data_IF_239657886202
#
_entry.id   IF_239657886202
#
_cell.length_a   1.000
_cell.length_b   1.000
_cell.length_c   1.000
_cell.angle_alpha   90.00
_cell.angle_beta   90.00
_cell.angle_gamma   90.00
#
_symmetry.space_group_name_H-M   'P 1'
#
loop_
_entity.id
_entity.type
_entity.pdbx_description
1 polymer ?
#
# COMPACT_ATOMS: atom_id res chain seq x y z
N UNK A 1 54.21 -15.69 -22.22
CA UNK A 1 53.57 -14.22 -21.95
C UNK A 1 53.81 -13.78 -20.73
N UNK A 2 54.60 -13.13 -20.10
CA UNK A 2 55.10 -12.71 -18.95
C UNK A 2 54.01 -12.00 -18.15
N UNK A 3 53.07 -12.11 -17.29
CA UNK A 3 52.21 -11.43 -16.62
C UNK A 3 53.28 -10.47 -15.71
N UNK A 4 53.08 -9.07 -15.91
CA UNK A 4 53.44 -8.04 -15.40
C UNK A 4 52.09 -7.68 -14.30
N UNK A 5 52.73 -7.69 -13.09
CA UNK A 5 51.70 -7.31 -11.50
C UNK A 5 52.43 -5.75 -11.00
N UNK A 6 51.16 -4.76 -11.58
CA UNK A 6 51.52 -3.42 -10.53
C UNK A 6 50.98 -3.66 -9.74
N UNK A 7 51.84 -3.91 -8.71
CA UNK A 7 51.23 -2.79 -7.01
C UNK A 7 51.58 -1.57 -6.94
N UNK A 8 50.51 -1.09 -6.63
CA UNK A 8 50.16 0.66 -6.36
C UNK A 8 50.39 0.79 -5.12
N UNK A 9 51.57 0.87 -4.57
CA UNK A 9 51.70 1.23 -3.06
C UNK A 9 51.32 2.49 -2.95
N UNK A 10 50.34 3.06 -2.13
CA UNK A 10 49.97 4.43 -1.74
C UNK A 10 50.09 4.88 -0.25
N UNK A 11 50.90 6.03 -0.34
CA UNK A 11 51.87 6.43 0.93
C UNK A 11 50.58 6.67 2.08
N UNK A 12 50.99 6.46 3.11
CA UNK A 12 50.46 6.66 4.18
C UNK A 12 50.68 8.04 4.92
N UNK A 13 49.19 8.53 4.59
CA UNK A 13 49.14 10.08 5.01
C UNK A 13 49.09 9.88 6.96
N UNK A 14 50.11 10.40 7.73
CA UNK A 14 50.17 10.92 8.68
C UNK A 14 48.87 11.26 9.29
N UNK A 15 48.09 11.08 10.43
CA UNK A 15 47.16 11.87 11.22
C UNK A 15 47.94 12.32 12.64
N UNK A 16 47.87 14.28 12.01
CA UNK A 16 48.29 14.92 13.18
C UNK A 16 46.35 14.87 14.26
N UNK A 17 47.49 14.56 15.80
CA UNK A 17 45.98 14.92 16.16
C UNK A 17 45.69 15.98 16.59
N UNK A 18 43.83 16.32 16.31
CA UNK A 18 43.10 17.49 16.39
C UNK A 18 43.10 17.62 17.43
N UNK A 19 43.40 18.81 18.25
CA UNK A 19 43.13 19.50 19.90
C UNK A 19 42.16 19.24 20.74
N UNK A 20 42.44 18.55 21.78
CA UNK A 20 41.23 18.67 22.68
C UNK A 20 40.45 20.06 22.80
N UNK A 21 39.38 20.00 22.57
CA UNK A 21 38.53 21.29 23.06
C UNK A 21 38.13 21.60 24.58
N UNK A 22 38.66 22.90 24.83
CA UNK A 22 38.77 23.30 26.64
C UNK A 22 37.12 23.21 26.98
N UNK A 23 37.23 22.58 28.33
CA UNK A 23 35.83 22.06 28.69
C UNK A 23 35.32 23.75 29.11
N UNK A 24 33.65 23.97 28.62
CA UNK A 24 33.24 24.59 28.99
C UNK A 24 33.09 25.12 30.71
N UNK A 25 33.62 26.16 31.05
CA UNK A 25 33.24 26.83 32.34
C UNK A 25 31.72 27.43 32.37
N UNK A 26 31.21 27.13 33.15
CA UNK A 26 29.65 26.75 33.45
C UNK A 26 30.04 28.89 33.83
N UNK A 27 29.63 29.83 32.99
CA UNK A 27 29.24 31.18 33.75
C UNK A 27 28.01 31.35 34.40
N UNK A 28 28.02 31.04 35.63
CA UNK A 28 27.57 31.32 36.70
C UNK A 28 26.83 32.76 36.42
N UNK A 29 25.13 33.08 35.75
CA UNK A 29 24.96 33.88 36.18
C UNK A 29 24.21 33.64 37.71
N UNK A 30 24.87 34.55 38.60
CA UNK A 30 23.96 35.21 39.71
C UNK A 30 22.51 35.64 39.22
N UNK A 31 21.86 34.48 40.05
CA UNK A 31 20.46 34.61 40.14
C UNK A 31 20.00 34.54 41.38
N UNK A 32 20.02 35.18 42.67
CA UNK A 32 19.24 34.71 43.81
C UNK A 32 17.48 34.67 44.03
N UNK A 33 17.45 33.04 44.32
CA UNK A 33 15.86 32.90 44.80
C UNK A 33 16.11 31.55 45.18
N UNK A 34 16.87 31.32 46.57
CA UNK A 34 16.50 30.17 47.34
C UNK A 34 14.91 30.37 47.66
N UNK A 35 14.09 29.33 47.13
CA UNK A 35 13.66 28.67 48.11
C UNK A 35 13.62 26.93 48.74
N UNK A 36 14.33 27.11 49.66
CA UNK A 36 14.73 25.79 50.27
C UNK A 36 13.04 25.27 50.30
N UNK A 37 13.33 23.88 50.43
CA UNK A 37 11.79 22.94 50.21
C UNK A 37 12.45 22.02 51.93
N UNK A 38 11.15 22.24 52.60
CA UNK A 38 11.95 21.72 54.04
C UNK A 38 10.30 20.94 55.00
N UNK A 39 10.12 20.09 54.72
CA UNK A 39 9.74 18.95 55.59
C UNK A 39 8.33 19.51 56.33
N UNK A 40 7.54 18.73 56.72
CA UNK A 40 6.67 17.97 57.27
C UNK A 40 5.76 18.60 58.18
N UNK A 41 4.70 18.09 58.31
CA UNK A 41 3.23 18.70 59.52
C UNK A 41 1.60 18.30 59.13
N UNK A 42 1.77 17.19 59.80
CA UNK A 42 0.12 16.43 60.11
C UNK A 42 -0.68 17.52 61.19
N UNK A 43 -2.09 17.65 60.26
CA UNK A 43 -2.39 18.75 61.43
C UNK A 43 -3.93 18.23 60.95
N UNK A 44 -4.94 17.87 61.55
CA UNK A 44 -6.43 17.95 61.29
C UNK A 44 -6.62 19.57 62.14
N UNK A 45 -7.84 19.85 61.23
CA UNK A 45 -8.56 20.97 61.54
C UNK A 45 -9.70 22.10 60.60
N UNK A 46 -10.87 21.75 61.47
CA UNK A 46 -12.31 22.02 60.70
C UNK A 46 -12.20 23.52 60.15
N UNK A 47 -12.31 24.04 59.03
CA UNK A 47 -12.83 25.52 58.55
C UNK A 47 -12.60 25.88 57.10
N UNK A 48 -14.34 25.54 56.95
CA UNK A 48 -14.42 25.94 55.15
C UNK A 48 -15.07 27.58 55.49
N UNK A 49 -13.78 28.12 54.82
CA UNK A 49 -14.05 29.67 54.46
C UNK A 49 -13.21 30.27 53.84
N UNK A 50 -13.48 30.55 52.52
CA UNK A 50 -13.69 31.97 51.42
C UNK A 50 -11.82 31.85 51.07
N UNK A 51 -11.18 30.95 50.35
CA UNK A 51 -10.11 31.16 49.32
C UNK A 51 -10.66 31.93 48.26
N UNK A 52 -11.30 33.13 47.99
CA UNK A 52 -11.95 33.52 46.36
C UNK A 52 -10.73 35.08 46.61
N UNK A 53 -9.69 35.06 46.94
CA UNK A 53 -8.41 35.97 47.14
C UNK A 53 -7.50 35.80 45.88
N UNK A 54 -7.23 34.16 45.57
CA UNK A 54 -6.28 33.70 44.90
C UNK A 54 -6.58 33.41 42.97
N UNK A 55 -8.19 33.80 43.00
CA UNK A 55 -8.67 34.11 41.20
C UNK A 55 -8.74 35.30 40.54
N UNK A 56 -8.40 36.64 41.59
CA UNK A 56 -8.76 38.09 41.47
C UNK A 56 -6.90 38.49 41.48
N UNK A 57 -6.43 38.38 41.90
CA UNK A 57 -4.95 38.49 42.06
C UNK A 57 -4.31 38.25 40.56
N UNK A 58 -4.47 36.68 40.13
CA UNK A 58 -3.90 36.49 38.66
C UNK A 58 -4.10 37.16 37.05
N UNK A 59 -5.47 38.31 37.58
CA UNK A 59 -5.31 38.86 36.46
C UNK A 59 -5.33 40.36 35.81
N UNK A 60 -5.04 40.79 37.12
CA UNK A 60 -4.42 42.56 36.99
C UNK A 60 -2.93 42.44 36.73
N UNK A 61 -2.82 42.51 35.16
CA UNK A 61 -1.42 42.83 34.80
C UNK A 61 -1.36 44.60 35.22
N UNK A 62 -0.19 44.36 35.99
CA UNK A 62 0.37 45.91 37.00
C UNK A 62 -0.05 47.02 35.74
N UNK A 63 -0.82 48.17 36.14
CA UNK A 63 -1.09 49.16 35.57
C UNK A 63 0.08 49.83 34.65
N UNK A 64 1.73 49.94 35.19
CA UNK A 64 2.42 49.90 34.35
C UNK A 64 2.98 49.00 33.82
N UNK A 65 2.52 47.70 33.32
CA UNK A 65 2.88 46.86 32.54
C UNK A 65 1.71 46.94 31.32
N UNK A 66 0.43 47.31 31.72
CA UNK A 66 -0.23 47.75 30.39
C UNK A 66 0.16 48.64 29.62
N UNK A 67 0.30 50.08 30.24
CA UNK A 67 0.90 50.75 30.04
C UNK A 67 2.38 50.78 28.64
N UNK A 68 2.88 50.02 28.96
CA UNK A 68 4.23 49.50 28.13
C UNK A 68 3.53 48.76 27.07
N UNK A 69 2.49 47.60 27.21
CA UNK A 69 1.93 47.05 26.22
C UNK A 69 1.11 47.83 25.50
N UNK A 70 0.84 48.78 25.93
CA UNK A 70 -0.16 49.87 25.40
C UNK A 70 0.58 50.57 24.05
N UNK A 71 2.19 50.56 24.89
CA UNK A 71 3.21 52.00 24.27
C UNK A 71 3.54 51.07 23.25
N UNK A 72 4.19 49.69 23.53
CA UNK A 72 4.58 48.59 22.60
C UNK A 72 3.52 48.32 21.36
N UNK A 73 2.41 48.02 21.43
CA UNK A 73 1.01 47.86 20.24
C UNK A 73 1.04 49.39 19.80
N UNK A 74 1.33 50.30 19.94
CA UNK A 74 1.11 51.49 19.26
C UNK A 74 2.48 51.73 18.61
N UNK A 75 3.90 51.39 18.82
CA UNK A 75 4.46 51.17 17.82
C UNK A 75 4.62 49.83 16.51
N UNK A 76 4.07 48.83 17.55
CA UNK A 76 3.77 47.71 16.62
C UNK A 76 2.73 46.46 16.73
N UNK A 77 1.19 46.90 16.04
CA UNK A 77 0.25 45.79 16.62
C UNK A 77 0.60 44.80 16.14
N UNK A 78 2.06 43.79 15.58
CA UNK A 78 2.20 42.99 15.98
C UNK A 78 3.03 41.84 16.51
N UNK A 79 3.57 43.05 17.45
CA UNK A 79 4.36 42.61 18.97
C UNK A 79 4.01 41.61 20.00
N UNK A 80 2.56 41.48 19.59
CA UNK A 80 2.05 39.96 20.64
C UNK A 80 1.23 38.94 20.18
N UNK A 81 1.77 39.00 18.58
CA UNK A 81 0.88 37.77 17.53
C UNK A 81 1.85 36.50 17.04
N UNK A 82 2.31 36.73 18.08
CA UNK A 82 3.70 35.33 17.94
C UNK A 82 2.40 33.78 18.10
N UNK A 83 2.05 33.68 19.05
CA UNK A 83 1.06 32.77 19.58
C UNK A 83 -0.38 32.65 18.49
N UNK A 84 -0.49 33.83 17.66
CA UNK A 84 -1.99 33.39 17.00
C UNK A 84 -1.22 33.16 15.18
N UNK A 85 -0.34 33.22 15.11
CA UNK A 85 0.75 33.43 14.08
C UNK A 85 1.02 31.79 13.75
N UNK A 86 1.65 31.36 15.18
CA UNK A 86 2.34 29.72 15.34
C UNK A 86 1.29 28.86 15.34
N UNK A 87 -0.01 29.04 16.06
CA UNK A 87 -1.16 28.24 15.95
C UNK A 87 -1.84 28.27 14.40
N UNK A 88 -2.27 29.46 13.76
CA UNK A 88 -2.67 29.79 12.56
C UNK A 88 -1.44 28.55 11.61
N UNK A 89 -0.31 28.76 11.60
CA UNK A 89 0.93 27.64 10.86
C UNK A 89 0.23 26.18 11.00
N UNK A 90 0.19 26.25 12.41
CA UNK A 90 -0.06 24.74 12.99
C UNK A 90 -1.25 23.94 12.32
N UNK A 91 -2.27 25.16 12.30
CA UNK A 91 -3.66 24.50 11.65
C UNK A 91 -3.45 24.16 10.19
N UNK A 92 -2.69 25.01 9.70
CA UNK A 92 -2.10 24.89 8.41
C UNK A 92 -1.98 23.94 7.82
N UNK A 93 -0.75 23.26 8.69
CA UNK A 93 -0.10 22.37 8.50
C UNK A 93 -0.93 20.93 8.88
N UNK A 94 -1.88 21.25 9.48
CA UNK A 94 -2.74 20.07 10.15
C UNK A 94 -3.71 20.17 8.94
N UNK A 95 -4.33 20.88 8.40
CA UNK A 95 -5.44 20.91 7.21
C UNK A 95 -4.63 20.52 5.78
N UNK A 96 -3.45 20.81 5.87
CA UNK A 96 -2.44 20.48 4.57
C UNK A 96 -2.53 18.69 4.71
N UNK A 97 -1.93 18.65 6.02
CA UNK A 97 -1.88 16.97 6.10
C UNK A 97 -3.38 16.09 5.82
N UNK A 98 -4.10 16.64 6.70
CA UNK A 98 -5.30 16.46 6.40
C UNK A 98 -6.14 15.84 4.62
N UNK A 99 -5.68 16.82 3.65
CA UNK A 99 -5.64 16.86 3.08
C UNK A 99 -5.35 15.75 2.02
N UNK A 100 -3.87 15.76 2.26
CA UNK A 100 -2.95 14.73 1.74
C UNK A 100 -3.61 13.28 1.93
N UNK A 101 -4.28 12.94 3.39
CA UNK A 101 -4.84 11.68 3.83
C UNK A 101 -6.34 11.32 2.90
N UNK A 102 -6.76 12.31 2.75
CA UNK A 102 -7.89 12.90 2.00
C UNK A 102 -7.99 11.74 0.36
N UNK A 103 -6.89 12.26 0.18
CA UNK A 103 -5.92 12.13 -1.55
C UNK A 103 -6.35 10.57 -1.67
N UNK A 104 -7.49 9.97 -2.73
CA UNK A 104 -7.61 8.77 -3.35
C UNK A 104 -6.42 8.13 -3.26
N UNK A 105 -5.20 8.70 -3.82
CA UNK A 105 -4.13 8.36 -4.40
C UNK A 105 -3.52 7.50 -2.74
N UNK A 106 -2.96 8.72 -2.26
CA UNK A 106 -2.44 8.12 -0.46
C UNK A 106 -3.47 6.14 -0.21
N UNK A 107 -4.57 6.48 -0.55
CA UNK A 107 -5.28 4.74 -0.72
C UNK A 107 -4.87 4.09 -1.69
N UNK A 108 -3.93 4.34 -2.69
CA UNK A 108 -3.75 3.46 -3.27
C UNK A 108 -2.21 2.37 -2.59
N UNK A 109 -2.02 0.90 -3.03
CA UNK A 109 -1.25 0.60 -2.03
C UNK A 109 0.05 0.96 -2.92
N UNK A 110 1.16 1.09 -1.77
CA UNK A 110 2.91 1.87 -2.39
C UNK A 110 3.34 1.29 -3.18
N UNK A 111 3.37 -0.34 -3.62
CA UNK A 111 3.94 -1.17 -4.80
C UNK A 111 3.13 -1.50 -6.06
N UNK A 112 1.97 -1.69 -6.17
CA UNK A 112 1.19 -2.32 -6.90
C UNK A 112 1.27 -1.67 -8.45
N UNK A 113 1.09 -0.10 -8.42
CA UNK A 113 1.36 0.58 -9.05
C UNK A 113 3.02 0.71 -10.20
N UNK A 114 4.13 0.01 -9.39
CA UNK A 114 5.31 -0.26 -10.00
C UNK A 114 5.11 -1.67 -10.52
N UNK A 115 4.39 -2.73 -9.48
CA UNK A 115 4.30 -4.14 -10.45
C UNK A 115 3.73 -3.71 -11.64
N UNK A 116 2.47 -3.43 -11.82
CA UNK A 116 1.87 -3.39 -13.01
C UNK A 116 2.69 -2.32 -14.07
N UNK A 117 3.28 -1.57 -13.67
CA UNK A 117 4.19 -1.04 -15.30
C UNK A 117 5.42 -1.56 -15.41
N UNK A 118 5.93 -2.30 -14.53
CA UNK A 118 7.35 -3.30 -14.55
C UNK A 118 6.60 -4.46 -15.44
N UNK A 119 5.18 -4.74 -15.30
CA UNK A 119 4.61 -6.16 -16.08
C UNK A 119 4.33 -5.51 -17.60
N UNK A 120 3.46 -4.09 -17.62
CA UNK A 120 3.38 -3.86 -18.90
C UNK A 120 4.44 -3.43 -19.87
N UNK A 121 6.00 -2.64 -19.26
CA UNK A 121 7.11 -2.69 -19.54
C UNK A 121 7.84 -4.37 -20.57
N UNK A 122 7.41 -5.20 -19.95
CA UNK A 122 8.20 -6.57 -20.11
C UNK A 122 6.93 -7.47 -21.01
N UNK A 123 5.90 -6.99 -21.18
CA UNK A 123 4.58 -7.12 -22.05
C UNK A 123 5.20 -6.54 -23.43
N UNK A 124 5.84 -4.91 -23.55
CA UNK A 124 6.30 -4.79 -24.50
C UNK A 124 7.33 -4.69 -25.20
N UNK A 125 8.42 -4.87 -24.27
CA UNK A 125 9.27 -5.87 -24.44
C UNK A 125 9.63 -7.38 -25.24
N UNK A 126 8.69 -7.86 -24.81
CA UNK A 126 8.30 -9.26 -25.44
C UNK A 126 7.86 -9.37 -26.82
N UNK A 127 7.18 -8.18 -27.11
CA UNK A 127 6.81 -7.59 -28.25
C UNK A 127 7.45 -7.59 -29.76
N UNK A 128 8.32 -6.50 -28.50
CA UNK A 128 9.83 -5.80 -29.63
C UNK A 128 10.83 -6.91 -29.98
N UNK A 129 10.65 -8.32 -28.80
CA UNK A 129 11.65 -9.23 -29.29
C UNK A 129 11.25 -9.89 -30.10
N UNK A 130 10.00 -10.56 -29.94
CA UNK A 130 9.44 -11.19 -31.30
C UNK A 130 9.16 -10.41 -32.43
N UNK A 131 8.91 -9.25 -32.85
CA UNK A 131 9.52 -8.18 -33.94
C UNK A 131 10.73 -8.76 -34.64
N UNK A 132 11.61 -7.78 -33.67
CA UNK A 132 13.06 -8.09 -34.02
C UNK A 132 13.47 -9.50 -34.67
N UNK A 133 13.44 -10.36 -34.23
CA UNK A 133 13.21 -11.78 -34.06
C UNK A 133 13.27 -12.20 -35.92
N UNK A 134 11.36 -11.89 -35.81
CA UNK A 134 11.03 -12.19 -37.26
C UNK A 134 12.09 -10.84 -38.26
N UNK A 135 12.13 -9.76 -37.81
CA UNK A 135 12.87 -9.36 -38.66
C UNK A 135 14.15 -9.57 -38.98
N UNK A 136 14.72 -10.24 -38.00
CA UNK A 136 16.29 -10.75 -38.38
C UNK A 136 16.00 -12.16 -39.29
N UNK A 137 14.59 -12.94 -38.87
CA UNK A 137 14.44 -14.26 -39.87
C UNK A 137 14.22 -13.76 -41.48
N UNK A 138 13.50 -13.07 -41.71
CA UNK A 138 13.28 -12.44 -43.02
C UNK A 138 14.76 -12.14 -43.63
N UNK A 139 14.99 -11.37 -42.81
CA UNK A 139 16.61 -10.93 -43.59
C UNK A 139 17.58 -12.48 -43.40
N UNK A 140 17.95 -12.92 -42.97
CA UNK A 140 18.47 -14.62 -43.27
C UNK A 140 18.24 -15.11 -44.70
N UNK A 141 16.62 -15.17 -44.56
CA UNK A 141 15.58 -15.65 -45.68
C UNK A 141 16.09 -14.92 -46.80
N UNK A 142 16.15 -13.68 -46.87
CA UNK A 142 16.89 -12.27 -47.86
C UNK A 142 16.52 -12.90 -49.04
N UNK A 143 16.43 -13.26 -50.03
CA UNK A 143 16.09 -13.10 -51.49
C UNK A 143 15.49 -14.42 -51.85
N UNK A 144 15.41 -15.63 -51.10
CA UNK A 144 14.65 -17.16 -51.16
C UNK A 144 13.44 -16.91 -51.38
N UNK A 145 12.81 -16.10 -50.94
CA UNK A 145 11.31 -15.57 -51.45
C UNK A 145 11.00 -14.04 -51.48
N UNK A 146 12.12 -13.77 -52.35
CA UNK A 146 11.99 -11.91 -53.49
C UNK A 146 10.93 -12.36 -54.21
N UNK A 147 10.74 -13.79 -55.22
CA UNK A 147 9.68 -14.28 -56.08
C UNK A 147 8.34 -14.39 -55.95
N UNK A 148 7.99 -14.47 -54.20
CA UNK A 148 6.84 -14.40 -53.73
C UNK A 148 6.17 -13.17 -52.82
N UNK A 149 4.81 -13.74 -53.27
CA UNK A 149 4.02 -12.07 -53.04
C UNK A 149 3.68 -12.33 -51.41
N UNK A 150 4.63 -11.20 -50.76
CA UNK A 150 4.56 -11.08 -49.15
C UNK A 150 2.67 -10.58 -48.91
N UNK A 151 2.21 -11.55 -48.41
CA UNK A 151 0.43 -11.37 -47.41
C UNK A 151 1.02 -10.77 -46.40
N UNK A 152 1.00 -9.62 -46.06
CA UNK A 152 0.28 -8.81 -44.82
C UNK A 152 -0.80 -8.48 -44.47
N UNK A 153 -1.07 -9.49 -42.93
CA UNK A 153 -2.82 -9.18 -42.62
C UNK A 153 -2.79 -8.05 -41.77
N UNK A 154 -3.97 -7.06 -41.80
CA UNK A 154 -4.09 -6.01 -41.39
C UNK A 154 -3.96 -6.21 -39.84
N UNK A 155 -4.23 -7.39 -38.92
CA UNK A 155 -3.47 -6.89 -37.78
C UNK A 155 -1.66 -7.27 -37.43
N UNK A 156 -1.36 -7.56 -38.29
CA UNK A 156 0.25 -7.52 -38.10
C UNK A 156 0.75 -5.70 -38.85
N UNK A 157 -0.22 -5.35 -39.61
CA UNK A 157 0.17 -3.99 -39.71
C UNK A 157 -0.17 -2.71 -38.54
N UNK A 158 -1.11 -3.44 -37.85
CA UNK A 158 -2.12 -2.61 -37.07
C UNK A 158 -0.57 -2.62 -35.60
N UNK A 159 -0.52 -4.13 -34.95
CA UNK A 159 0.66 -4.75 -34.00
C UNK A 159 1.59 -3.67 -34.56
N UNK A 160 2.26 -3.34 -35.34
CA UNK A 160 3.22 -3.09 -36.05
C UNK A 160 3.61 -1.42 -35.71
N UNK A 161 1.98 -0.92 -36.35
CA UNK A 161 2.02 0.52 -35.94
C UNK A 161 1.68 0.86 -33.98
N UNK A 162 1.12 -0.10 -33.48
CA UNK A 162 0.96 -0.20 -32.04
C UNK A 162 2.43 0.26 -31.53
N UNK A 163 3.70 -1.06 -31.56
CA UNK A 163 4.76 -0.99 -31.29
C UNK A 163 5.57 -0.25 -31.28
N UNK A 164 5.28 0.16 -32.84
CA UNK A 164 6.18 1.83 -33.25
C UNK A 164 5.74 3.43 -32.35
N UNK A 165 4.58 3.06 -32.30
CA UNK A 165 4.09 3.83 -31.39
C UNK A 165 4.25 4.29 -30.09
N UNK A 166 4.47 2.70 -29.33
CA UNK A 166 4.82 2.33 -28.02
C UNK A 166 5.77 3.17 -27.68
N UNK A 167 7.06 2.53 -28.81
CA UNK A 167 8.19 2.76 -28.72
C UNK A 167 8.41 4.34 -29.09
N UNK A 168 7.92 5.13 -30.06
CA UNK A 168 7.94 6.54 -30.10
C UNK A 168 7.58 7.38 -28.90
N UNK A 169 6.51 6.97 -27.94
CA UNK A 169 5.70 7.36 -27.09
C UNK A 169 6.80 7.47 -25.66
N UNK A 170 7.44 5.83 -25.69
CA UNK A 170 8.54 5.95 -24.60
C UNK A 170 9.64 6.44 -24.73
N UNK A 171 10.20 6.47 -25.73
CA UNK A 171 11.57 7.12 -26.16
C UNK A 171 11.44 9.00 -26.27
N UNK A 172 10.14 9.53 -26.37
CA UNK A 172 10.40 10.72 -26.20
C UNK A 172 9.49 11.06 -24.63
N UNK A 173 9.68 10.20 -24.30
CA UNK A 173 8.58 10.33 -22.26
C UNK A 173 10.66 10.21 -21.83
N UNK A 174 11.41 9.55 -22.39
CA UNK A 174 12.97 8.92 -21.71
C UNK A 174 13.53 10.14 -21.88
N UNK A 175 13.73 11.08 -23.49
CA UNK A 175 14.02 12.56 -23.86
C UNK A 175 13.93 13.25 -22.72
N UNK A 176 12.25 13.60 -22.50
CA UNK A 176 12.00 14.52 -21.34
C UNK A 176 12.05 14.52 -20.45
N UNK A 177 12.33 13.25 -19.57
CA UNK A 177 13.06 13.09 -18.47
C UNK A 177 14.33 12.89 -18.37
N UNK A 178 15.29 12.38 -19.26
CA UNK A 178 16.63 12.60 -19.58
C UNK A 178 16.65 14.25 -19.69
N UNK A 179 16.19 15.45 -20.11
CA UNK A 179 16.37 16.73 -20.33
C UNK A 179 15.78 17.16 -18.93
N UNK A 180 14.97 17.11 -18.05
CA UNK A 180 14.86 17.31 -17.07
C UNK A 180 15.84 17.27 -15.75
N UNK A 181 16.48 15.67 -16.15
CA UNK A 181 16.93 15.32 -15.10
C UNK A 181 18.33 15.27 -15.51
N UNK A 182 18.97 16.31 -16.63
CA UNK A 182 20.17 16.88 -17.19
C UNK A 182 20.62 18.18 -16.21
N UNK A 183 20.97 17.73 -15.24
CA UNK A 183 21.28 19.18 -14.56
C UNK A 183 20.90 19.50 -12.95
N UNK A 184 20.13 17.94 -12.90
CA UNK A 184 19.75 17.57 -11.19
C UNK A 184 21.19 16.31 -10.89
N UNK A 185 21.68 17.06 -10.55
CA UNK A 185 23.19 15.88 -9.78
C UNK A 185 22.87 14.61 -9.29
N UNK A 186 23.20 13.48 -10.39
CA UNK A 186 22.22 12.57 -9.55
C UNK A 186 22.83 11.88 -8.00
N UNK A 187 21.87 11.79 -7.50
CA UNK A 187 22.33 10.86 -5.93
C UNK A 187 21.51 11.35 -4.64
N UNK A 188 22.35 11.47 -3.75
CA UNK A 188 21.61 11.57 -2.34
C UNK A 188 21.24 13.26 -2.55
N UNK A 189 22.65 14.12 -3.28
CA UNK A 189 22.16 15.40 -2.97
C UNK A 189 20.58 16.24 -3.48
N UNK A 190 20.45 15.19 -4.64
CA UNK A 190 18.82 15.23 -5.43
C UNK A 190 17.75 14.97 -4.16
N UNK A 191 17.65 14.43 -3.60
CA UNK A 191 17.08 13.30 -2.25
C UNK A 191 16.78 14.85 -1.54
N UNK A 192 18.22 15.08 -0.97
CA UNK A 192 18.08 16.17 0.18
C UNK A 192 17.47 17.55 -0.44
N UNK A 193 18.11 18.33 -1.38
CA UNK A 193 17.31 18.81 -2.19
C UNK A 193 15.86 18.86 -2.43
N UNK A 194 15.52 17.80 -2.87
CA UNK A 194 14.02 17.65 -3.36
C UNK A 194 13.21 17.61 -1.83
N UNK A 195 13.91 17.12 -0.49
CA UNK A 195 13.38 17.24 0.99
C UNK A 195 13.34 18.39 1.46
N UNK A 196 14.58 18.99 0.80
CA UNK A 196 14.24 20.61 1.61
C UNK A 196 13.42 21.54 0.61
N UNK A 197 13.25 21.72 -0.67
CA UNK A 197 12.34 22.41 -1.51
C UNK A 197 10.81 21.76 -1.30
N UNK A 198 10.41 20.98 -0.38
CA UNK A 198 9.07 20.13 -0.21
C UNK A 198 9.30 20.49 1.39
N UNK A 199 9.92 20.87 1.81
CA UNK A 199 9.78 21.66 3.35
C UNK A 199 9.57 23.20 3.21
N UNK A 200 10.52 23.20 2.56
CA UNK A 200 10.26 24.99 2.50
C UNK A 200 8.63 25.52 1.49
N UNK A 201 8.56 24.65 0.90
CA UNK A 201 7.48 24.83 -0.07
C UNK A 201 6.03 24.33 0.88
N UNK A 202 6.24 23.96 1.64
CA UNK A 202 4.83 23.13 2.88
C UNK A 202 5.02 24.59 3.92
N UNK A 203 6.04 25.46 4.41
CA UNK A 203 6.63 26.44 5.21
C UNK A 203 5.88 27.38 4.55
N UNK A 204 6.43 27.75 3.53
CA UNK A 204 5.86 29.01 2.70
C UNK A 204 4.21 29.03 2.26
N UNK A 205 3.65 27.76 2.19
CA UNK A 205 2.65 27.68 2.11
C UNK A 205 1.64 27.96 3.65
N UNK A 206 2.07 27.42 4.34
CA UNK A 206 1.71 27.17 5.60
C UNK A 206 1.91 29.00 6.31
N UNK A 207 2.92 29.84 6.22
CA UNK A 207 2.87 31.59 6.20
C UNK A 207 2.30 32.31 5.28
N UNK A 208 1.70 31.54 3.77
CA UNK A 208 0.88 32.44 2.68
C UNK A 208 -0.46 32.35 3.47
N UNK A 209 -1.01 31.15 4.20
CA UNK A 209 -2.06 31.13 4.48
C UNK A 209 -2.70 31.48 6.02
N UNK A 210 -1.37 32.14 7.14
CA UNK A 210 -1.76 32.79 7.99
C UNK A 210 -1.67 34.53 7.60
N UNK A 211 -0.73 34.88 6.98
CA UNK A 211 -0.53 36.26 5.88
C UNK A 211 -1.54 36.63 5.16
N UNK A 212 -2.43 35.60 4.42
CA UNK A 212 -3.54 36.14 3.68
C UNK A 212 -4.89 36.39 4.62
N UNK A 213 -5.18 35.96 5.92
CA UNK A 213 -5.77 36.12 6.81
C UNK A 213 -6.31 36.66 7.36
N UNK A 214 -5.88 37.96 7.49
CA UNK A 214 -6.27 39.09 8.37
C UNK A 214 -8.02 39.59 8.64
N UNK A 215 -8.24 39.00 9.25
CA UNK A 215 -10.12 39.33 9.16
C UNK A 215 -10.17 39.50 10.35
N UNK A 216 -10.07 40.84 11.07
CA UNK A 216 -10.70 40.52 12.26
C UNK A 216 -11.75 40.42 12.92
N UNK A 217 -11.24 39.35 13.95
CA UNK A 217 -12.77 38.80 14.33
C UNK A 217 -12.87 39.65 15.71
N UNK A 218 -13.23 41.18 15.51
CA UNK A 218 -13.79 41.75 16.82
C UNK A 218 -15.41 41.67 17.20
N UNK A 219 -15.80 41.03 18.03
CA UNK A 219 -17.15 41.17 18.17
C UNK A 219 -17.09 40.36 19.49
N UNK A 220 -16.78 41.32 20.93
CA UNK A 220 -17.24 40.47 22.58
C UNK A 220 -18.87 40.12 22.39
N UNK A 221 -19.15 38.63 22.92
CA UNK A 221 -20.25 38.63 23.09
C UNK A 221 -20.52 39.25 24.24
N UNK A 222 -22.21 39.63 24.54
CA UNK A 222 -22.85 40.99 25.69
C UNK A 222 -23.85 39.35 26.12
N UNK A 223 -23.67 39.20 27.19
CA UNK A 223 -24.38 38.65 27.99
C UNK A 223 -25.79 38.78 28.45
N UNK A 224 -26.42 38.09 28.98
CA UNK A 224 -28.22 37.82 28.28
C UNK A 224 -28.61 38.73 29.88
N UNK A 225 -29.29 39.71 29.66
CA UNK A 225 -30.49 40.21 30.93
C UNK A 225 -31.59 40.30 30.77
N UNK A 226 -32.67 39.45 31.93
CA UNK A 226 -34.36 39.47 32.05
C UNK A 226 -34.36 40.73 31.69
N UNK A 227 -35.82 40.76 31.02
CA UNK A 227 -37.23 41.21 31.34
C UNK A 227 -38.22 41.12 30.09
N UNK A 228 -39.20 40.66 30.53
CA UNK A 228 -40.42 40.02 29.82
C UNK A 228 -41.66 41.09 28.61
N UNK A 229 -42.29 40.30 28.01
CA UNK A 229 -42.95 40.74 26.81
C UNK A 229 -43.93 40.99 27.15
N UNK A 230 -44.12 42.01 25.49
CA UNK A 230 -45.51 42.74 25.39
C UNK A 230 -45.78 43.20 24.29
N UNK A 231 -46.83 42.31 23.47
CA UNK A 231 -47.80 42.64 22.22
C UNK A 231 -47.05 42.56 20.61
N UNK A 232 -47.62 41.13 20.39
CA UNK A 232 -48.20 41.28 18.69
C UNK A 232 -47.54 41.79 17.42
N UNK A 233 -47.18 40.70 16.18
CA UNK A 233 -47.41 41.41 15.19
C UNK A 233 -47.12 39.24 14.63
N UNK A 234 -47.75 39.37 12.96
CA UNK A 234 -48.04 38.21 12.40
C UNK A 234 -47.22 37.52 11.86
N UNK A 235 -47.81 35.59 11.75
CA UNK A 235 -46.43 35.01 11.65
C UNK A 235 -46.25 35.23 10.00
N UNK A 236 -44.84 34.85 9.27
CA UNK A 236 -45.40 33.61 8.99
C UNK A 236 -44.71 32.62 8.69
N UNK A 237 -44.87 31.47 8.58
CA UNK A 237 -44.45 29.56 8.29
C UNK A 237 -43.31 29.22 9.04
N UNK A 238 -43.30 28.54 9.53
CA UNK A 238 -42.32 27.24 10.27
C UNK A 238 -42.35 26.04 8.69
N UNK A 239 -40.65 25.82 8.67
CA UNK A 239 -40.18 24.54 7.24
C UNK A 239 -38.95 24.59 8.27
N UNK A 240 -38.90 23.05 9.07
CA UNK A 240 -37.81 22.47 9.07
C UNK A 240 -37.40 22.40 10.69
N UNK A 241 -38.14 21.55 11.47
CA UNK A 241 -37.32 21.09 12.55
C UNK A 241 -36.30 19.99 12.09
N UNK A 242 -35.24 20.52 12.73
CA UNK A 242 -33.82 19.88 12.60
C UNK A 242 -33.83 18.79 13.72
N UNK A 243 -34.20 17.53 13.86
CA UNK A 243 -34.02 16.99 14.99
C UNK A 243 -32.90 16.24 15.16
N UNK A 244 -32.10 16.59 16.39
CA UNK A 244 -30.83 16.15 16.76
C UNK A 244 -30.95 14.25 16.89
N UNK A 245 -30.38 13.18 16.40
CA UNK A 245 -30.40 12.08 16.81
C UNK A 245 -29.71 11.80 18.36
N UNK A 246 -30.44 11.65 19.14
CA UNK A 246 -29.94 10.96 20.37
C UNK A 246 -29.24 10.02 20.54
N UNK A 247 -28.06 9.36 21.35
CA UNK A 247 -27.14 8.83 21.78
C UNK A 247 -27.48 7.80 22.64
N UNK A 248 -28.52 6.77 22.54
CA UNK A 248 -28.96 6.06 23.65
C UNK A 248 -28.68 4.77 23.09
N UNK A 249 -28.40 3.32 24.13
CA UNK A 249 -28.31 1.85 23.41
C UNK A 249 -29.49 1.78 23.34
N UNK A 250 -30.06 1.29 21.61
CA UNK A 250 -30.98 0.73 21.38
C UNK A 250 -31.10 -0.85 22.11
N UNK A 251 -32.20 -1.33 22.54
CA UNK A 251 -33.02 -2.20 23.03
C UNK A 251 -32.15 -3.53 22.15
N UNK A 252 -31.80 -4.91 22.23
CA UNK A 252 -31.98 -6.26 21.40
C UNK A 252 -33.15 -6.72 20.98
N UNK A 253 -33.40 -6.31 19.49
CA UNK A 253 -34.42 -6.91 19.39
C UNK A 253 -33.93 -8.66 18.55
N UNK A 254 -34.97 -9.74 19.52
CA UNK A 254 -34.63 -11.01 19.82
C UNK A 254 -35.09 -11.25 17.94
N UNK A 255 -34.05 -11.80 17.76
CA UNK A 255 -33.40 -12.56 16.42
C UNK A 255 -34.85 -13.30 16.19
N UNK A 256 -35.28 -13.21 14.63
CA UNK A 256 -36.96 -14.15 14.56
C UNK A 256 -35.98 -15.62 14.15
N UNK A 257 -37.20 -16.23 14.48
CA UNK A 257 -36.92 -18.18 14.62
C UNK A 257 -36.32 -18.20 13.48
N UNK A 258 -34.99 -19.17 13.21
CA UNK A 258 -34.40 -19.66 11.97
C UNK A 258 -35.51 -20.44 11.34
N UNK A 259 -36.35 -20.89 11.32
CA UNK A 259 -37.44 -21.54 10.33
C UNK A 259 -38.66 -20.67 9.71
N UNK A 260 -38.55 -19.39 9.60
CA UNK A 260 -39.38 -18.72 9.04
C UNK A 260 -38.43 -18.12 7.87
N UNK A 261 -37.41 -17.70 8.23
CA UNK A 261 -36.26 -16.96 6.98
C UNK A 261 -36.22 -18.28 5.89
N UNK A 262 -36.69 -19.43 6.45
CA UNK A 262 -36.30 -20.32 5.03
C UNK A 262 -37.47 -20.18 3.87
N UNK A 263 -38.31 -19.85 4.29
CA UNK A 263 -39.57 -20.08 3.55
C UNK A 263 -39.96 -18.84 2.30
N UNK A 264 -39.28 -17.84 2.24
CA UNK A 264 -39.42 -16.35 1.42
C UNK A 264 -38.23 -16.15 0.37
N UNK A 265 -37.14 -16.79 0.37
CA UNK A 265 -35.95 -16.49 -0.25
C UNK A 265 -36.03 -17.48 -1.49
N UNK A 266 -35.67 -16.62 -3.03
CA UNK A 266 -35.36 -16.93 -4.17
C UNK A 266 -34.07 -17.51 -4.05
N UNK A 267 -33.74 -19.47 -4.23
CA UNK A 267 -33.04 -20.13 -4.36
C UNK A 267 -32.53 -20.09 -5.47
N UNK A 268 -31.31 -20.12 -6.10
CA UNK A 268 -30.19 -20.24 -7.38
C UNK A 268 -29.30 -21.33 -6.82
N UNK A 269 -29.04 -22.69 -7.43
CA UNK A 269 -28.35 -23.53 -7.13
C UNK A 269 -27.56 -23.72 -8.42
N UNK A 270 -26.13 -23.44 -8.03
CA UNK A 270 -25.60 -23.49 -9.19
C UNK A 270 -24.17 -24.21 -8.46
N UNK A 271 -23.81 -25.98 -8.93
CA UNK A 271 -23.14 -27.16 -8.63
C UNK A 271 -23.25 -27.39 -7.46
N UNK A 272 -22.51 -27.65 -6.25
CA UNK A 272 -22.47 -28.18 -4.75
C UNK A 272 -23.16 -27.17 -4.00
N UNK A 273 -23.24 -25.74 -4.37
CA UNK A 273 -23.93 -24.59 -3.66
C UNK A 273 -24.83 -24.28 -3.46
N UNK A 274 -25.65 -23.56 -2.58
CA UNK A 274 -26.83 -23.41 -2.80
C UNK A 274 -26.99 -21.70 -2.19
N UNK A 275 -27.32 -21.01 -3.13
CA UNK A 275 -27.21 -19.28 -2.64
C UNK A 275 -28.59 -18.90 -2.18
N UNK A 276 -28.66 -18.87 -0.92
CA UNK A 276 -29.61 -17.93 -0.75
C UNK A 276 -29.49 -16.10 -0.69
N UNK A 277 -30.41 -15.82 -1.25
CA UNK A 277 -30.74 -13.97 -1.23
C UNK A 277 -31.52 -13.56 0.36
N UNK A 278 -30.99 -13.29 0.91
CA UNK A 278 -31.59 -12.18 2.13
C UNK A 278 -32.93 -10.94 1.74
N UNK A 279 -33.40 -10.46 2.11
CA UNK A 279 -34.79 -10.01 2.30
C UNK A 279 -33.56 -8.26 2.00
N UNK A 280 -32.84 -8.17 2.29
CA UNK A 280 -31.81 -7.66 2.91
C UNK A 280 -31.19 -7.27 1.53
N UNK A 281 -31.09 -7.63 0.99
CA UNK A 281 -30.28 -8.10 -0.38
C UNK A 281 -29.05 -9.10 0.23
N UNK A 282 -28.55 -9.51 1.10
CA UNK A 282 -26.75 -10.05 0.95
C UNK A 282 -27.39 -11.71 0.70
N UNK A 283 -26.44 -11.78 -0.32
CA UNK A 283 -26.06 -13.08 -0.57
C UNK A 283 -25.32 -14.55 0.10
N UNK A 284 -26.15 -15.44 0.55
CA UNK A 284 -25.58 -16.23 1.30
C UNK A 284 -25.53 -17.31 0.86
N UNK A 285 -23.77 -18.03 0.69
CA UNK A 285 -24.03 -19.85 0.40
C UNK A 285 -23.93 -20.10 1.26
N UNK A 286 -24.43 -21.51 1.21
CA UNK A 286 -24.81 -22.51 2.16
C UNK A 286 -24.62 -24.26 1.66
N UNK A 287 -23.64 -25.01 2.16
CA UNK A 287 -23.46 -26.15 1.77
C UNK A 287 -24.53 -26.66 1.85
N UNK A 288 -24.17 -28.41 1.11
CA UNK A 288 -25.25 -29.56 1.45
C UNK A 288 -25.41 -29.93 3.00
N UNK A 289 -24.18 -29.41 4.09
CA UNK A 289 -24.68 -29.45 5.12
C UNK A 289 -25.52 -29.25 6.08
N UNK A 290 -26.13 -27.36 5.22
CA UNK A 290 -27.00 -26.81 5.41
C UNK A 290 -26.37 -25.42 6.55
N UNK A 291 -24.88 -25.67 6.36
CA UNK A 291 -24.29 -24.61 6.67
C UNK A 291 -23.67 -23.51 6.17
N UNK A 292 -23.59 -21.98 7.13
CA UNK A 292 -23.18 -21.26 5.64
C UNK A 292 -22.09 -20.90 5.53
N UNK A 293 -21.53 -20.85 4.27
CA UNK A 293 -20.03 -20.67 4.13
C UNK A 293 -19.40 -19.50 3.81
N UNK A 294 -18.84 -18.65 4.82
CA UNK A 294 -18.50 -17.40 5.08
C UNK A 294 -16.95 -17.33 3.87
N UNK A 295 -17.53 -16.93 2.85
CA UNK A 295 -16.31 -16.52 1.68
C UNK A 295 -14.79 -16.07 1.93
N UNK A 296 -14.73 -15.67 3.57
CA UNK A 296 -13.78 -15.60 4.53
C UNK A 296 -12.97 -16.78 5.16
N UNK A 297 -13.75 -17.64 5.14
CA UNK A 297 -13.04 -19.04 5.49
C UNK A 297 -12.58 -19.54 4.83
N UNK A 298 -13.30 -19.82 3.46
CA UNK A 298 -12.54 -20.43 2.29
C UNK A 298 -11.54 -19.67 1.75
N UNK A 299 -11.27 -18.27 1.80
CA UNK A 299 -9.92 -17.75 1.92
C UNK A 299 -9.04 -17.71 2.93
N UNK A 300 -9.27 -18.24 3.93
CA UNK A 300 -8.14 -19.02 4.80
C UNK A 300 -7.71 -19.75 5.11
N UNK A 301 -8.54 -21.06 4.21
CA UNK A 301 -8.31 -22.37 4.26
C UNK A 301 -6.88 -23.21 3.62
N UNK A 302 -6.60 -21.89 2.44
CA UNK A 302 -5.30 -22.13 1.54
C UNK A 302 -4.09 -20.95 2.54
N UNK A 303 -3.96 -20.72 3.39
CA UNK A 303 -3.05 -19.83 3.84
C UNK A 303 -2.79 -20.26 5.16
N UNK A 304 -2.01 -21.20 5.33
CA UNK A 304 -1.01 -21.44 6.28
C UNK A 304 0.47 -20.87 6.76
N UNK A 305 0.16 -19.57 6.36
CA UNK A 305 0.90 -18.77 7.08
C UNK A 305 0.98 -18.88 8.77
N UNK A 306 1.36 -20.33 9.27
CA UNK A 306 2.52 -20.50 10.25
C UNK A 306 3.46 -19.92 10.71
N UNK A 307 4.10 -18.95 10.77
CA UNK A 307 5.00 -18.24 10.99
C UNK A 307 4.55 -17.04 11.83
N UNK A 308 5.91 -17.32 13.09
CA UNK A 308 5.25 -16.50 13.99
C UNK A 308 5.69 -14.85 13.82
N UNK A 309 4.09 -14.57 14.40
CA UNK A 309 4.03 -12.84 13.99
C UNK A 309 5.08 -12.18 14.56
N UNK A 310 6.24 -11.78 13.12
CA UNK A 310 7.70 -11.05 13.48
C UNK A 310 7.35 -9.19 13.76
N UNK A 311 5.73 -8.73 14.09
CA UNK A 311 5.76 -7.72 14.86
C UNK A 311 6.51 -6.69 15.95
N UNK A 312 6.76 -8.08 16.34
CA UNK A 312 7.39 -7.69 17.77
C UNK A 312 8.89 -8.20 17.99
N UNK A 313 9.46 -8.32 16.80
CA UNK A 313 10.61 -8.90 16.31
C UNK A 313 11.63 -7.54 17.35
N UNK A 314 11.64 -6.54 16.98
CA UNK A 314 12.44 -5.26 17.58
C UNK A 314 12.47 -5.18 19.08
N UNK A 315 11.05 -5.34 19.67
CA UNK A 315 11.00 -5.56 21.15
C UNK A 315 11.62 -6.54 21.92
N UNK A 316 11.33 -7.94 21.46
CA UNK A 316 12.41 -9.07 21.82
C UNK A 316 14.10 -8.94 21.75
N UNK A 317 14.54 -8.07 20.51
CA UNK A 317 15.83 -7.54 20.55
C UNK A 317 16.52 -6.47 21.58
N UNK A 318 15.42 -5.80 21.90
CA UNK A 318 15.43 -4.86 23.15
C UNK A 318 15.61 -5.22 24.35
N UNK A 319 14.78 -6.39 24.88
CA UNK A 319 14.51 -7.31 25.80
C UNK A 319 16.26 -7.67 26.27
N UNK A 320 16.77 -8.56 25.15
CA UNK A 320 17.31 -9.82 25.45
C UNK A 320 19.11 -8.99 24.86
N UNK A 321 18.99 -7.56 24.81
CA UNK A 321 20.04 -6.87 23.99
C UNK A 321 20.77 -6.20 25.21
N UNK A 322 20.77 -6.03 26.75
CA UNK A 322 21.08 -5.03 27.21
C UNK A 322 21.62 -5.91 28.98
N UNK A 323 22.19 -7.17 28.29
CA UNK A 323 23.03 -7.58 29.83
C UNK A 323 24.50 -8.13 29.35
N UNK A 324 25.34 -7.44 28.52
CA UNK A 324 26.77 -7.76 28.75
C UNK A 324 27.47 -6.15 28.96
N UNK A 325 27.82 -5.79 29.60
CA UNK A 325 29.10 -4.75 29.88
C UNK A 325 30.16 -5.45 30.74
N UNK A 326 31.07 -5.15 30.18
CA UNK A 326 32.06 -6.18 30.30
C UNK A 326 33.28 -5.98 29.71
N UNK A 327 34.24 -4.94 29.96
CA UNK A 327 35.79 -4.91 29.58
C UNK A 327 36.64 -6.22 29.64
N UNK A 328 36.28 -7.11 28.59
CA UNK A 328 37.60 -8.66 28.36
C UNK A 328 37.99 -8.28 27.49
N UNK A 329 39.50 -8.13 26.98
CA UNK A 329 39.91 -8.36 25.91
C UNK A 329 39.60 -9.94 24.86
N UNK A 330 38.84 -9.88 24.29
CA UNK A 330 38.13 -10.90 23.29
C UNK A 330 39.84 -11.53 22.56
N UNK A 331 39.88 -12.58 22.66
CA UNK A 331 40.99 -13.35 22.99
C UNK A 331 40.45 -14.30 21.39
N UNK A 332 40.86 -13.50 20.22
CA UNK A 332 40.35 -14.10 18.63
C UNK A 332 41.28 -15.41 18.72
N UNK A 333 40.88 -16.70 19.21
CA UNK A 333 41.27 -17.71 18.47
C UNK A 333 41.22 -17.92 16.71
N UNK A 334 42.49 -17.41 16.23
CA UNK A 334 42.41 -17.92 15.15
C UNK A 334 42.56 -19.07 14.55
N UNK A 335 41.77 -19.48 14.51
CA UNK A 335 41.63 -21.13 14.27
C UNK A 335 41.23 -21.09 12.63
N UNK A 336 43.04 -21.60 11.43
CA UNK A 336 42.58 -21.69 10.31
C UNK A 336 41.35 -22.55 10.21
N UNK A 337 40.68 -22.19 9.14
CA UNK A 337 39.60 -23.34 8.87
C UNK A 337 38.00 -22.99 8.87
N UNK A 338 38.00 -22.12 8.59
CA UNK A 338 36.25 -21.59 8.40
C UNK A 338 35.81 -21.19 7.34
N UNK A 339 36.58 -20.66 6.69
CA UNK A 339 36.42 -20.03 5.26
C UNK A 339 35.52 -20.83 4.62
N UNK A 340 35.68 -22.36 4.41
CA UNK A 340 34.82 -22.88 3.55
C UNK A 340 33.28 -23.67 3.68
N UNK A 341 33.14 -23.14 5.24
CA UNK A 341 32.28 -23.81 5.82
C UNK A 341 30.61 -23.06 5.32
N UNK A 342 30.85 -21.86 5.45
CA UNK A 342 29.39 -20.98 5.02
C UNK A 342 29.09 -21.19 4.04
N UNK A 343 29.91 -20.92 2.90
CA UNK A 343 29.47 -21.23 1.09
C UNK A 343 28.90 -22.82 1.41
N UNK A 344 29.89 -23.60 1.91
CA UNK A 344 29.37 -25.25 1.71
C UNK A 344 27.36 -25.51 2.60
N UNK A 345 27.41 -25.00 3.30
CA UNK A 345 26.60 -25.30 4.20
C UNK A 345 25.22 -24.33 3.22
N UNK A 346 25.57 -23.17 2.62
CA UNK A 346 24.57 -22.10 1.56
C UNK A 346 24.60 -23.20 0.27
N UNK A 347 25.39 -23.87 -0.22
CA UNK A 347 25.44 -24.72 -1.39
C UNK A 347 24.65 -25.82 -0.86
N UNK A 348 24.48 -26.50 -0.07
CA UNK A 348 23.96 -28.01 0.71
C UNK A 348 22.38 -27.18 0.61
N UNK A 349 22.38 -26.03 1.23
CA UNK A 349 20.56 -26.14 1.40
C UNK A 349 20.37 -25.22 -0.16
N UNK A 350 21.28 -24.71 -0.97
CA UNK A 350 20.49 -24.47 -2.57
C UNK A 350 19.86 -25.41 -3.16
N UNK A 351 21.48 -26.71 -3.06
CA UNK A 351 21.19 -27.76 -3.58
C UNK A 351 19.56 -28.67 -3.21
N UNK A 352 19.39 -28.86 -2.23
CA UNK A 352 18.11 -28.96 -1.53
C UNK A 352 17.38 -28.46 -2.36
N UNK A 353 16.60 -27.12 -2.13
CA UNK A 353 15.78 -26.40 -2.92
C UNK A 353 15.74 -26.92 -4.13
N UNK A 354 16.78 -26.02 -4.90
CA UNK A 354 16.81 -27.19 -5.95
C UNK A 354 16.40 -28.30 -6.48
N UNK A 355 16.75 -29.39 -6.20
CA UNK A 355 16.21 -30.93 -5.98
C UNK A 355 14.70 -30.79 -5.35
N UNK A 356 13.81 -30.08 -4.54
CA UNK A 356 12.58 -29.65 -4.44
C UNK A 356 11.94 -28.82 -5.87
N UNK A 357 12.46 -27.90 -6.30
CA UNK A 357 11.66 -27.24 -7.45
C UNK A 357 11.73 -28.54 -8.79
N UNK A 358 12.99 -29.07 -8.69
CA UNK A 358 13.05 -30.06 -10.12
C UNK A 358 12.15 -31.04 -9.80
N UNK A 359 11.93 -31.65 -8.39
CA UNK A 359 10.69 -32.21 -8.12
C UNK A 359 9.13 -32.11 -8.73
N UNK A 360 9.05 -30.83 -8.43
CA UNK A 360 7.63 -30.47 -8.29
C UNK A 360 7.83 -29.78 -9.80
N UNK A 361 8.63 -29.39 -10.55
CA UNK A 361 8.45 -29.44 -12.02
C UNK A 361 8.47 -30.74 -12.75
N UNK A 362 9.15 -31.75 -12.75
CA UNK A 362 9.19 -33.05 -12.76
C UNK A 362 7.37 -33.92 -12.25
N UNK A 363 7.18 -33.39 -11.51
CA UNK A 363 5.68 -33.93 -11.09
C UNK A 363 4.97 -33.16 -11.84
N UNK A 364 5.03 -31.54 -12.14
CA UNK A 364 3.92 -30.73 -13.20
C UNK A 364 4.12 -31.40 -14.73
N UNK A 365 4.80 -31.88 -15.32
CA UNK A 365 5.61 -32.23 -16.15
C UNK A 365 4.94 -33.56 -16.74
N UNK A 366 4.91 -33.97 -15.49
CA UNK A 366 4.03 -35.87 -15.81
C UNK A 366 2.86 -35.79 -15.99
N UNK A 367 2.18 -34.68 -15.01
CA UNK A 367 1.29 -34.57 -15.27
C UNK A 367 0.31 -33.84 -16.59
N UNK A 368 1.29 -32.73 -16.73
CA UNK A 368 1.37 -32.22 -18.33
C UNK A 368 1.21 -33.74 -19.77
N UNK A 369 2.34 -34.63 -19.06
CA UNK A 369 2.15 -35.81 -20.07
C UNK A 369 1.22 -36.54 -19.90
N UNK A 370 0.61 -36.83 -18.67
CA UNK A 370 -0.69 -37.27 -18.66
C UNK A 370 -2.02 -36.77 -19.34
N UNK A 371 -2.15 -35.69 -18.92
CA UNK A 371 -2.95 -34.40 -19.50
C UNK A 371 -2.85 -34.63 -21.43
N UNK A 372 -1.44 -34.69 -22.07
CA UNK A 372 -1.48 -34.15 -23.92
C UNK A 372 -2.09 -36.31 -23.65
N UNK A 373 -1.46 -37.04 -22.91
CA UNK A 373 -1.72 -38.21 -23.57
C UNK A 373 -3.28 -38.56 -23.66
N UNK A 374 -4.17 -38.47 -22.37
CA UNK A 374 -5.45 -38.41 -22.38
C UNK A 374 -6.61 -37.78 -23.53
N UNK A 375 -5.73 -36.44 -23.45
CA UNK A 375 -6.26 -35.78 -24.82
C UNK A 375 -5.64 -36.35 -26.35
N UNK A 376 -4.58 -36.74 -26.77
CA UNK A 376 -3.93 -37.34 -28.02
C UNK A 376 -5.42 -38.71 -27.91
N UNK A 377 -5.47 -39.88 -26.88
CA UNK A 377 -6.16 -40.35 -26.70
C UNK A 377 -7.99 -40.40 -26.99
N UNK A 378 -8.22 -39.10 -26.92
CA UNK A 378 -9.77 -38.57 -26.52
C UNK A 378 -9.80 -38.25 -28.08
N UNK A 379 -8.74 -37.57 -28.82
CA UNK A 379 -9.00 -37.48 -30.52
C UNK A 379 -8.58 -38.75 -30.60
N UNK A 380 -8.36 -39.63 -30.58
CA UNK A 380 -8.01 -40.69 -31.41
C UNK A 380 -9.53 -41.48 -31.48
N UNK A 381 -10.03 -41.78 -30.02
CA UNK A 381 -11.32 -41.63 -30.24
C UNK A 381 -12.52 -41.24 -30.70
N UNK A 382 -12.39 -39.90 -30.64
CA UNK A 382 -13.22 -39.13 -31.62
C UNK A 382 -13.01 -39.58 -33.05
N UNK A 383 -11.85 -40.09 -33.21
CA UNK A 383 -11.75 -40.61 -34.91
C UNK A 383 -12.22 -41.99 -34.94
N UNK A 384 -12.85 -42.27 -36.51
CA UNK A 384 -13.79 -43.55 -36.84
C UNK A 384 -12.48 -44.12 -36.82
N UNK A 385 -12.60 -45.42 -36.45
CA UNK A 385 -11.32 -46.71 -36.58
C UNK A 385 -11.83 -47.60 -37.51
N UNK A 386 -10.88 -47.87 -38.64
CA UNK A 386 -10.80 -48.90 -39.38
C UNK A 386 -11.88 -49.74 -39.85
N UNK A 387 -12.26 -49.95 -38.19
CA UNK A 387 -12.91 -51.42 -38.33
C UNK A 387 -14.61 -50.96 -38.31
N UNK A 388 -14.88 -49.48 -37.51
CA UNK A 388 -16.06 -49.09 -37.49
C UNK A 388 -16.56 -48.67 -39.19
N UNK A 389 -15.45 -47.88 -39.56
CA UNK A 389 -15.51 -48.37 -41.45
C UNK A 389 -16.06 -49.47 -41.92
N UNK A 390 -15.31 -50.50 -41.40
CA UNK A 390 -15.65 -51.32 -42.64
C UNK A 390 -17.01 -52.34 -42.04
N UNK A 391 -17.20 -51.87 -40.40
CA UNK A 391 -18.53 -52.43 -40.10
C UNK A 391 -19.85 -51.48 -40.98
N UNK A 392 -19.61 -50.38 -40.98
CA UNK A 392 -20.63 -49.89 -41.37
C UNK A 392 -20.91 -49.74 -42.84
N UNK A 393 -19.79 -50.13 -43.61
CA UNK A 393 -19.99 -51.08 -44.94
C UNK A 393 -20.80 -51.95 -45.24
N UNK A 394 -19.90 -52.81 -44.32
CA UNK A 394 -20.57 -54.36 -43.75
C UNK A 394 -22.34 -53.98 -43.72
N UNK A 395 -22.92 -53.60 -42.89
CA UNK A 395 -24.39 -53.09 -42.10
C UNK A 395 -24.75 -52.83 -43.49
N UNK A 396 -24.18 -51.47 -44.34
CA UNK A 396 -24.78 -50.85 -45.59
C UNK A 396 -24.62 -52.08 -46.40
N UNK A 397 -23.85 -53.25 -47.10
CA UNK A 397 -24.03 -54.16 -47.77
C UNK A 397 -25.28 -55.18 -47.49
N UNK A 398 -25.30 -55.34 -46.05
CA UNK A 398 -26.70 -56.21 -45.88
C UNK A 398 -27.83 -55.77 -45.73
N UNK A 399 -27.90 -54.21 -45.41
CA UNK A 399 -29.62 -53.64 -45.96
C UNK A 399 -29.61 -53.48 -47.21
N UNK A 400 -28.55 -53.10 -48.12
CA UNK A 400 -28.64 -53.17 -49.50
C UNK A 400 -29.09 -54.56 -50.42
N UNK A 401 -28.84 -55.42 -49.53
CA UNK A 401 -28.89 -56.91 -49.84
C UNK A 401 -30.17 -57.60 -49.66
N UNK A 402 -30.36 -57.45 -48.17
CA UNK A 402 -32.06 -57.40 -47.52
C UNK A 402 -33.03 -56.52 -48.45
N UNK A 403 -32.90 -55.56 -48.85
CA UNK A 403 -33.73 -54.54 -49.89
C UNK A 403 -33.55 -54.94 -51.13
N UNK A 404 -33.28 -55.86 -51.71
CA UNK A 404 -33.22 -56.63 -53.27
C UNK A 404 -33.57 -57.84 -52.95
N UNK A 405 -33.47 -58.72 -51.68
CA UNK A 405 -34.23 -60.10 -51.44
C UNK A 405 -35.84 -59.62 -51.03
N UNK A 406 -36.27 -58.26 -50.45
CA UNK A 406 -37.28 -57.97 -50.52
C UNK A 406 -38.19 -57.47 -52.05
N UNK A 407 -38.06 -56.78 -52.29
CA UNK A 407 -38.12 -56.61 -53.84
C UNK A 407 -37.99 -57.45 -54.37
N UNK A 408 -37.71 -59.06 -54.40
CA UNK A 408 -37.61 -60.23 -54.86
C UNK A 408 -38.74 -60.92 -54.89
N UNK A 409 -39.19 -60.60 -53.64
CA UNK A 409 -40.66 -61.45 -53.29
C UNK A 409 -41.82 -60.66 -53.20
N UNK A 410 -42.35 -60.45 -54.33
CA UNK A 410 -43.56 -59.70 -53.90
C UNK A 410 -44.83 -61.13 -53.42
N UNK A 411 -45.32 -60.03 -52.59
CA UNK A 411 -46.60 -60.83 -51.70
C UNK A 411 -47.51 -61.46 -52.87
N UNK A 412 -47.60 -63.16 -52.18
CA UNK A 412 -48.08 -63.99 -52.82
C UNK A 412 -49.14 -63.76 -51.75
#
# INVERSE_FOLDING_TARGET
>A
MSKLSFSLAKPKKDVQPVGTAPPLTRVALDDENESTVLFGGSGSGSGREKNDMTNMAAKAVSRKAQRKMDAELKVDSTVFQYDEVWDGMKLAEAKSKAQKEDNPEARKPKYMKNLLDSAATRRLDHLRAEEKLMQREREAEGDEFADKEKFVTQAYKDQMAEVRRAEAEEKAREEAERKKNKGLGGGMTHFYKQLLEDSSRSHEAAIAATTSDPAPSSEPAATPATSAPGRIGPAPVANLKVTRPARGPKPLEVAPNPDEVLKSGETRTSGETKTIITADGAEVEINDNNEVVDKRELLSAGLNLSAPNTRNLSLLRAIHGSSKSGDEPVVVHRAAGVAASKEEIRKRQQRQLEAQLEEERKRVREEQEREEREERERVVRRRNDESAVSDAKERYLARKRRKLEEEKQPES
#
